data_IF_079546217971
#
_entry.id   IF_079546217971
#
_cell.length_a   1.000
_cell.length_b   1.000
_cell.length_c   1.000
_cell.angle_alpha   90.00
_cell.angle_beta   90.00
_cell.angle_gamma   90.00
#
_symmetry.space_group_name_H-M   'P 1'
#
loop_
_entity.id
_entity.type
_entity.pdbx_description
1 polymer ?
#
# COMPACT_ATOMS: atom_id res chain seq x y z
N UNK A 1 -12.96 -22.51 18.04
CA UNK A 1 -12.05 -21.81 18.00
C UNK A 1 -11.90 -20.34 17.21
N UNK A 2 -12.74 -19.18 17.78
CA UNK A 2 -13.17 -17.73 17.18
C UNK A 2 -11.99 -17.09 16.46
N UNK A 3 -11.60 -17.33 15.46
CA UNK A 3 -10.99 -16.21 14.37
C UNK A 3 -11.18 -14.86 14.35
N UNK A 4 -12.36 -14.31 15.57
CA UNK A 4 -12.16 -13.40 15.21
C UNK A 4 -11.80 -12.46 15.86
N UNK A 5 -11.00 -12.51 16.79
CA UNK A 5 -10.24 -11.71 17.89
C UNK A 5 -8.68 -11.99 17.89
N UNK A 6 -8.39 -12.46 16.76
CA UNK A 6 -7.05 -12.06 16.12
C UNK A 6 -6.53 -11.17 15.53
N UNK A 7 -6.30 -9.67 16.46
CA UNK A 7 -5.53 -8.70 15.90
C UNK A 7 -4.94 -8.53 14.87
N UNK A 8 -4.07 -9.42 14.78
CA UNK A 8 -3.00 -9.62 13.70
C UNK A 8 -3.99 -10.20 12.47
N UNK A 9 -5.12 -10.26 12.09
CA UNK A 9 -6.12 -10.35 10.63
C UNK A 9 -6.52 -9.27 10.46
N UNK A 10 -6.79 -8.25 11.55
CA UNK A 10 -7.12 -6.88 10.99
C UNK A 10 -6.19 -5.94 10.86
N UNK A 11 -4.61 -6.15 10.68
CA UNK A 11 -3.56 -5.58 10.51
C UNK A 11 -3.36 -6.10 9.16
N UNK A 12 -3.71 -6.61 8.58
CA UNK A 12 -3.23 -7.15 7.06
C UNK A 12 -4.70 -6.98 6.28
N UNK A 13 -4.26 -6.21 5.27
CA UNK A 13 -4.73 -6.09 3.79
C UNK A 13 -4.35 -6.81 2.47
N UNK A 14 -5.53 -7.29 1.46
CA UNK A 14 -4.95 -8.30 1.03
C UNK A 14 -5.34 -7.61 -0.08
N UNK A 15 -5.14 -6.57 -1.11
CA UNK A 15 -5.47 -6.46 -2.61
C UNK A 15 -4.64 -6.60 -3.70
N UNK A 16 -4.53 -8.28 -3.68
CA UNK A 16 -3.66 -8.39 -5.16
C UNK A 16 -4.81 -8.80 -6.08
N UNK A 17 -4.20 -9.07 -6.91
CA UNK A 17 -5.00 -8.90 -8.35
C UNK A 17 -6.39 -7.78 -8.12
N UNK A 18 -6.45 -6.57 -7.82
CA UNK A 18 -7.04 -5.94 -7.81
C UNK A 18 -6.51 -4.85 -8.85
N UNK A 19 -7.57 -3.63 -9.56
CA UNK A 19 -7.07 -2.36 -9.55
C UNK A 19 -7.39 -1.29 -8.26
N UNK A 20 -6.21 -0.59 -8.60
CA UNK A 20 -6.21 0.36 -7.11
C UNK A 20 -6.21 1.54 -7.78
N UNK A 21 -7.21 2.37 -7.54
CA UNK A 21 -7.89 3.21 -7.53
C UNK A 21 -7.16 4.46 -6.78
N UNK A 22 -7.45 5.48 -7.22
CA UNK A 22 -7.12 6.79 -6.03
C UNK A 22 -7.96 7.32 -5.30
N UNK A 23 -7.20 7.33 -3.66
CA UNK A 23 -7.93 7.57 -2.56
C UNK A 23 -8.31 5.78 -1.61
N UNK A 24 -8.30 4.87 -2.69
CA UNK A 24 -8.29 3.50 -2.24
C UNK A 24 -7.09 3.49 -1.18
N UNK A 25 -5.95 3.46 -1.18
CA UNK A 25 -4.66 3.47 0.07
C UNK A 25 -5.13 4.09 0.80
N UNK A 26 -5.42 5.51 0.58
CA UNK A 26 -5.39 6.70 1.72
C UNK A 26 -6.40 6.14 3.09
N UNK A 27 -7.25 4.92 2.55
CA UNK A 27 -7.90 4.45 3.46
C UNK A 27 -7.22 4.10 4.11
N UNK A 28 -6.70 3.22 3.59
CA UNK A 28 -6.02 1.48 4.37
C UNK A 28 -5.43 2.23 5.03
N UNK A 29 -4.35 2.59 4.20
CA UNK A 29 -3.28 3.82 5.54
C UNK A 29 -3.22 4.32 6.62
N UNK A 30 -5.12 5.28 6.58
CA UNK A 30 -5.31 5.57 7.66
C UNK A 30 -5.64 4.84 8.83
N UNK A 31 -6.21 3.82 8.24
CA UNK A 31 -6.53 2.79 9.50
C UNK A 31 -5.59 1.87 9.94
N UNK A 32 -4.32 2.46 9.81
CA UNK A 32 -3.09 1.70 10.73
C UNK A 32 -2.58 0.26 10.37
N UNK A 33 -2.69 0.15 9.47
CA UNK A 33 -2.34 -1.04 8.54
C UNK A 33 -0.95 -1.74 8.39
N UNK A 34 -0.56 -2.63 9.05
CA UNK A 34 0.70 -3.57 9.51
C UNK A 34 1.41 -3.88 8.03
N UNK A 35 0.53 -4.63 6.94
CA UNK A 35 0.82 -5.23 6.46
C UNK A 35 0.30 -5.64 5.35
N UNK A 36 0.33 -4.67 4.10
CA UNK A 36 -0.59 -4.44 2.48
C UNK A 36 0.12 -5.25 1.56
N UNK A 37 -0.62 -6.17 1.17
CA UNK A 37 -0.31 -7.22 0.05
C UNK A 37 -0.92 -6.59 -1.40
N UNK A 38 -0.40 -6.35 -2.20
CA UNK A 38 -0.52 -5.40 -3.53
C UNK A 38 -0.22 -6.70 -4.79
N UNK A 39 0.00 -7.52 -4.28
CA UNK A 39 0.80 -9.00 -5.12
C UNK A 39 -0.27 -9.02 -6.28
N UNK A 40 0.29 -8.55 -7.66
CA UNK A 40 -0.62 -8.71 -9.12
C UNK A 40 -1.82 -7.80 -9.20
N UNK A 41 -1.43 -6.51 -8.37
CA UNK A 41 -2.11 -5.68 -8.51
C UNK A 41 -1.78 -4.43 -9.34
N UNK A 42 -2.67 -3.88 -10.38
CA UNK A 42 -2.45 -2.84 -11.22
C UNK A 42 -2.70 -1.46 -10.56
N UNK A 43 -1.37 -0.31 -10.02
CA UNK A 43 -1.80 0.66 -9.44
C UNK A 43 -1.88 1.80 -10.33
N UNK A 44 -3.10 2.38 -10.64
CA UNK A 44 -3.14 3.74 -11.46
C UNK A 44 -2.68 4.69 -10.84
N UNK A 45 -1.95 5.77 -11.72
CA UNK A 45 -2.29 7.15 -10.74
C UNK A 45 -3.17 8.05 -11.00
N UNK A 46 -3.63 9.11 -10.54
CA UNK A 46 -2.50 9.24 -9.27
C UNK A 46 -2.98 8.04 -7.56
N UNK A 47 -1.61 7.80 -7.34
CA UNK A 47 -2.07 6.50 -5.73
C UNK A 47 -2.60 7.50 -5.02
N UNK A 48 -2.29 8.81 -4.73
CA UNK A 48 -3.11 9.89 -3.62
C UNK A 48 -3.25 11.02 -3.97
N UNK A 49 -4.43 11.50 -3.22
CA UNK A 49 -4.72 12.82 -3.94
C UNK A 49 -3.83 13.68 -3.15
N UNK A 50 -3.38 15.12 -3.94
CA UNK A 50 -2.48 16.09 -3.30
C UNK A 50 -3.14 16.47 -1.78
N UNK A 51 -3.93 16.66 -1.44
CA UNK A 51 -4.65 16.88 -0.24
C UNK A 51 -3.71 15.91 0.74
N UNK A 52 -3.46 14.44 0.40
CA UNK A 52 -3.13 13.24 0.80
C UNK A 52 -1.48 13.61 1.15
N UNK A 53 -0.78 13.59 0.47
CA UNK A 53 0.19 13.88 -0.29
C UNK A 53 0.95 15.12 0.57
N UNK A 54 0.25 16.09 0.27
CA UNK A 54 0.51 17.49 1.34
C UNK A 54 0.40 17.50 2.80
N UNK A 55 -0.15 16.47 3.39
CA UNK A 55 -0.02 15.89 4.92
C UNK A 55 1.03 15.97 5.66
N UNK A 56 1.51 16.64 6.15
CA UNK A 56 2.67 16.77 7.14
C UNK A 56 2.71 17.43 8.19
N UNK A 57 3.11 16.61 9.68
CA UNK A 57 3.83 15.41 9.74
C UNK A 57 3.21 14.29 9.17
N UNK A 58 2.58 13.88 8.25
CA UNK A 58 1.66 12.27 8.22
C UNK A 58 2.68 10.75 7.37
N UNK A 59 2.60 9.63 8.52
CA UNK A 59 2.99 8.77 7.91
C UNK A 59 2.83 7.57 8.85
N UNK A 60 2.53 6.66 7.73
CA UNK A 60 1.60 5.55 7.93
C UNK A 60 2.61 4.42 8.80
N UNK A 61 2.08 3.64 9.65
CA UNK A 61 2.67 2.37 10.38
C UNK A 61 3.12 1.28 9.18
N UNK A 62 2.72 1.17 8.36
CA UNK A 62 3.12 0.11 7.19
C UNK A 62 4.51 -0.40 7.71
N UNK A 63 4.24 -1.62 7.76
CA UNK A 63 5.60 -2.55 7.90
C UNK A 63 6.05 -3.77 6.84
N UNK A 64 5.21 -3.95 6.08
CA UNK A 64 5.15 -4.63 5.20
C UNK A 64 4.54 -4.58 3.81
N UNK A 65 4.74 -4.25 3.18
CA UNK A 65 4.68 -4.23 1.49
C UNK A 65 4.90 -5.49 0.73
N UNK A 66 4.24 -5.95 0.24
CA UNK A 66 4.23 -6.81 -0.99
C UNK A 66 3.65 -6.27 -2.45
N UNK A 67 4.50 -6.18 -3.55
CA UNK A 67 4.07 -5.56 -4.90
C UNK A 67 4.86 -6.33 -5.68
N UNK A 68 4.92 -7.66 -5.04
CA UNK A 68 4.82 -8.75 -6.58
C UNK A 68 4.20 -8.87 -7.87
N UNK A 69 4.99 -9.24 -8.73
CA UNK A 69 4.40 -9.10 -9.92
C UNK A 69 3.16 -7.75 -10.33
N UNK A 70 3.15 -6.57 -9.19
CA UNK A 70 2.61 -5.57 -9.32
C UNK A 70 3.02 -4.92 -10.54
N UNK A 71 1.90 -3.62 -11.37
CA UNK A 71 1.99 -2.80 -11.99
C UNK A 71 2.05 -1.45 -11.45
N UNK A 72 2.70 -0.61 -11.40
CA UNK A 72 2.62 0.68 -10.66
C UNK A 72 3.89 1.34 -11.62
N UNK A 73 3.15 3.01 -11.51
CA UNK A 73 4.54 4.14 -12.30
C UNK A 73 5.10 4.24 -11.03
N UNK A 74 6.37 5.22 -11.82
CA UNK A 74 7.61 5.18 -10.95
C UNK A 74 6.91 6.69 -10.09
N UNK A 75 5.86 7.09 -10.11
CA UNK A 75 5.60 8.59 -9.70
C UNK A 75 4.49 7.88 -8.14
N UNK A 76 4.00 6.62 -8.71
CA UNK A 76 3.45 6.34 -7.83
C UNK A 76 3.96 5.43 -6.24
N UNK A 77 4.68 4.44 -7.14
CA UNK A 77 5.80 4.11 -6.52
C UNK A 77 6.39 4.60 -5.43
N UNK A 78 7.17 5.87 -5.84
CA UNK A 78 7.89 7.48 -5.05
C UNK A 78 6.70 7.83 -4.04
N UNK A 79 5.47 7.84 -4.93
CA UNK A 79 4.35 8.49 -3.88
C UNK A 79 4.69 7.72 -2.75
N UNK A 80 3.99 6.28 -2.94
CA UNK A 80 3.65 5.45 -2.09
C UNK A 80 4.95 5.30 -0.86
N UNK A 81 5.57 5.18 -1.41
CA UNK A 81 6.88 4.99 -0.50
C UNK A 81 7.06 6.27 0.53
N UNK A 82 6.98 7.23 -0.14
CA UNK A 82 7.16 8.60 0.45
C UNK A 82 6.81 8.53 2.07
N UNK A 83 5.23 7.73 2.08
CA UNK A 83 4.60 7.49 3.03
C UNK A 83 4.56 6.19 4.42
N UNK A 84 5.68 5.79 4.05
CA UNK A 84 5.74 4.44 4.44
C UNK A 84 7.13 4.09 4.90
N UNK A 85 7.37 5.09 6.32
CA UNK A 85 8.64 5.57 6.70
C UNK A 85 8.66 4.12 7.89
N UNK A 86 7.81 3.69 8.66
CA UNK A 86 8.37 2.45 9.33
C UNK A 86 8.09 0.82 8.35
N UNK A 87 8.30 0.89 7.05
CA UNK A 87 8.40 -0.23 6.54
C UNK A 87 9.50 -0.75 6.81
N UNK A 88 9.57 -2.73 7.19
CA UNK A 88 10.87 -3.16 7.41
C UNK A 88 10.88 -4.48 6.54
N UNK A 89 10.06 -4.59 5.55
CA UNK A 89 10.22 -5.29 4.13
C UNK A 89 9.13 -4.82 3.29
N UNK A 90 9.97 -5.05 2.41
CA UNK A 90 9.23 -4.88 0.37
C UNK A 90 9.86 -5.84 -0.74
N UNK A 91 8.59 -6.19 -0.80
CA UNK A 91 8.71 -7.24 -1.68
C UNK A 91 8.56 -6.58 -3.33
N UNK A 92 9.45 -6.91 -4.07
CA UNK A 92 8.74 -6.02 -5.76
C UNK A 92 9.25 -7.23 -6.93
N UNK A 93 9.23 -8.67 -6.37
CA UNK A 93 9.91 -9.27 -7.26
C UNK A 93 8.70 -9.74 -8.82
N UNK A 94 9.43 -8.85 -10.07
CA UNK A 94 8.57 -8.96 -11.15
C UNK A 94 7.64 -7.86 -11.00
N UNK A 95 7.69 -7.05 -10.34
CA UNK A 95 7.19 -5.70 -10.00
C UNK A 95 7.43 -4.88 -11.31
N UNK A 96 6.74 -4.54 -12.53
CA UNK A 96 6.39 -4.11 -13.35
C UNK A 96 6.49 -2.36 -13.57
N UNK A 97 7.29 -1.76 -13.67
CA UNK A 97 7.25 -0.32 -13.68
C UNK A 97 6.58 -0.25 -14.97
N UNK A 98 5.23 1.21 -15.12
CA UNK A 98 5.18 1.72 -16.52
C UNK A 98 5.08 3.24 -16.60
N UNK A 99 5.20 3.60 -17.31
CA UNK A 99 5.58 5.39 -18.05
C UNK A 99 4.08 5.90 -17.50
#
# INVERSE_FOLDING_TARGET
>A
QELSYDETLWKRHDFGRKVVRSGTLEILLKRRVLVLRLAMAEIRPPVFTDAYLNIYPWRCNLQYLDLSMAMVSTQCLSDLLSKCCSLKKLSVEHCTLNE
#
